data_IF_976424768274
#
_entry.id   IF_976424768274
#
_cell.length_a   1.000
_cell.length_b   1.000
_cell.length_c   1.000
_cell.angle_alpha   90.00
_cell.angle_beta   90.00
_cell.angle_gamma   90.00
#
_symmetry.space_group_name_H-M   'P 1'
#
loop_
_entity.id
_entity.type
_entity.pdbx_description
1 polymer ?
#
# COMPACT_ATOMS: atom_id res chain seq x y z
N UNK A 1 -4.21 -27.12 1.12
CA UNK A 1 -4.88 -25.64 1.94
C UNK A 1 -3.33 -25.44 2.67
N UNK A 2 -3.13 -23.83 2.80
CA UNK A 2 -1.63 -23.62 3.05
C UNK A 2 -2.06 -23.34 4.67
N UNK A 3 -1.36 -24.47 5.74
CA UNK A 3 -1.34 -24.18 7.11
C UNK A 3 -0.56 -22.72 7.53
N UNK A 4 -1.37 -21.52 8.10
CA UNK A 4 -1.16 -20.58 7.99
C UNK A 4 -0.30 -21.28 9.78
N UNK A 5 1.28 -20.77 9.59
CA UNK A 5 1.77 -21.69 10.62
C UNK A 5 1.45 -20.12 11.78
N UNK A 6 0.54 -20.66 12.67
CA UNK A 6 0.77 -20.18 13.96
C UNK A 6 1.66 -20.46 14.59
N UNK A 7 2.53 -19.31 15.04
CA UNK A 7 3.27 -19.50 16.55
C UNK A 7 2.89 -19.15 17.42
N UNK A 8 1.98 -19.83 17.65
CA UNK A 8 1.03 -19.76 18.85
C UNK A 8 1.09 -20.95 19.55
N UNK A 9 1.43 -21.20 20.91
CA UNK A 9 1.69 -22.64 21.44
C UNK A 9 0.62 -23.02 21.88
N UNK A 10 0.18 -24.49 22.15
CA UNK A 10 -0.95 -24.95 22.61
C UNK A 10 -1.52 -24.63 23.36
N UNK A 11 -1.01 -23.74 24.79
CA UNK A 11 -1.26 -23.12 25.75
C UNK A 11 -1.99 -21.83 25.36
N UNK A 12 -1.65 -21.13 24.58
CA UNK A 12 -2.30 -19.79 23.97
C UNK A 12 -3.31 -20.09 23.36
N UNK A 13 -3.78 -21.63 22.44
CA UNK A 13 -4.93 -22.08 21.90
C UNK A 13 -5.89 -22.04 22.98
N UNK A 14 -5.77 -23.06 24.26
CA UNK A 14 -6.32 -23.13 25.23
C UNK A 14 -7.04 -22.05 25.40
N UNK A 15 -5.86 -21.02 26.03
CA UNK A 15 -6.63 -19.97 26.62
C UNK A 15 -7.41 -19.15 26.15
N UNK A 16 -6.83 -19.05 24.61
CA UNK A 16 -8.07 -18.11 23.62
C UNK A 16 -9.33 -18.99 23.79
N UNK A 17 -9.23 -20.02 23.63
CA UNK A 17 -10.48 -20.68 23.90
C UNK A 17 -11.59 -20.30 24.76
N UNK A 18 -10.92 -20.43 25.89
CA UNK A 18 -11.62 -19.82 27.40
C UNK A 18 -11.88 -18.56 27.43
N UNK A 19 -11.22 -17.93 26.73
CA UNK A 19 -11.03 -16.30 26.90
C UNK A 19 -12.39 -16.01 26.08
N UNK A 20 -12.81 -16.77 24.62
CA UNK A 20 -13.82 -16.04 23.80
C UNK A 20 -15.25 -16.55 24.09
N UNK A 21 -15.10 -18.56 25.12
CA UNK A 21 -16.26 -19.16 25.95
C UNK A 21 -17.13 -18.13 27.07
N UNK A 22 -15.91 -17.49 28.04
CA UNK A 22 -16.09 -16.58 29.05
C UNK A 22 -17.32 -15.38 28.07
N UNK A 23 -16.51 -14.36 27.25
CA UNK A 23 -17.10 -13.41 26.84
C UNK A 23 -18.22 -13.55 25.98
N UNK A 24 -18.40 -14.76 25.47
CA UNK A 24 -19.79 -15.32 24.63
C UNK A 24 -20.89 -15.73 26.18
N UNK A 25 -20.56 -16.36 26.55
CA UNK A 25 -21.76 -16.54 27.47
C UNK A 25 -22.32 -15.15 27.65
N UNK A 26 -21.03 -14.22 28.62
CA UNK A 26 -21.59 -12.77 29.44
C UNK A 26 -22.11 -12.20 28.40
N UNK A 27 -21.74 -11.76 26.96
CA UNK A 27 -22.39 -11.30 26.07
C UNK A 27 -23.90 -12.05 25.67
N UNK A 28 -24.29 -13.32 25.63
CA UNK A 28 -25.38 -14.29 25.48
C UNK A 28 -26.51 -13.58 26.77
N UNK A 29 -25.58 -13.85 28.36
CA UNK A 29 -26.48 -13.15 29.32
C UNK A 29 -27.76 -11.77 29.03
N UNK A 30 -26.42 -11.11 27.94
CA UNK A 30 -26.50 -9.66 28.52
C UNK A 30 -27.68 -9.16 27.24
N UNK A 31 -27.72 -10.41 26.12
CA UNK A 31 -28.09 -9.68 25.08
C UNK A 31 -30.02 -9.70 25.20
N UNK A 32 -30.32 -10.96 25.89
CA UNK A 32 -31.81 -11.22 26.62
C UNK A 32 -32.43 -11.74 25.18
N UNK A 33 -32.04 -12.42 24.35
CA UNK A 33 -32.34 -12.62 23.13
C UNK A 33 -33.52 -13.81 23.25
N UNK A 34 -34.35 -13.34 22.64
CA UNK A 34 -36.08 -14.45 22.82
C UNK A 34 -35.44 -15.69 21.65
N UNK A 35 -36.46 -16.57 20.97
CA UNK A 35 -36.05 -17.83 20.67
C UNK A 35 -35.87 -18.24 18.98
N UNK A 36 -36.37 -16.90 18.43
CA UNK A 36 -36.80 -16.34 17.23
C UNK A 36 -35.21 -15.55 16.76
N UNK A 37 -34.96 -14.33 17.39
CA UNK A 37 -34.26 -13.98 17.58
C UNK A 37 -32.14 -14.77 17.62
N UNK A 38 -32.34 -15.51 18.55
CA UNK A 38 -31.34 -16.92 18.88
C UNK A 38 -31.72 -17.56 17.54
N UNK A 39 -32.58 -17.58 17.01
CA UNK A 39 -32.77 -18.75 15.60
C UNK A 39 -32.19 -17.91 14.26
N UNK A 40 -32.39 -16.54 14.41
CA UNK A 40 -32.10 -15.86 13.08
C UNK A 40 -30.07 -15.25 13.35
N UNK A 41 -29.76 -15.39 14.47
CA UNK A 41 -28.42 -15.23 14.60
C UNK A 41 -27.53 -16.48 14.40
N UNK A 42 -28.12 -17.60 14.52
CA UNK A 42 -27.46 -18.72 13.87
C UNK A 42 -27.62 -19.16 12.58
N UNK A 43 -28.91 -18.27 11.96
CA UNK A 43 -28.93 -18.08 10.40
C UNK A 43 -27.53 -17.57 10.01
N UNK A 44 -27.00 -16.53 10.89
CA UNK A 44 -25.76 -15.40 9.89
C UNK A 44 -24.70 -16.07 10.36
N UNK A 45 -24.64 -17.20 10.57
CA UNK A 45 -23.05 -18.06 11.07
C UNK A 45 -22.04 -17.32 10.11
N UNK A 46 -22.34 -17.40 9.39
CA UNK A 46 -21.21 -16.56 8.03
C UNK A 46 -20.45 -15.21 8.18
N UNK A 47 -21.83 -14.35 8.39
CA UNK A 47 -21.32 -12.78 8.86
C UNK A 47 -21.32 -12.87 10.41
N UNK A 48 -21.73 -13.63 11.34
CA UNK A 48 -20.80 -13.57 12.63
C UNK A 48 -19.71 -13.95 12.99
N UNK A 49 -18.95 -14.85 12.04
CA UNK A 49 -18.12 -15.43 11.97
C UNK A 49 -17.17 -14.28 11.70
N UNK A 50 -17.55 -13.60 10.87
CA UNK A 50 -16.31 -12.47 10.02
C UNK A 50 -16.35 -11.60 10.38
N UNK A 51 -17.50 -10.93 11.64
CA UNK A 51 -17.37 -10.05 12.75
C UNK A 51 -16.60 -9.93 13.93
N UNK A 52 -16.55 -12.04 14.58
CA UNK A 52 -15.76 -12.18 15.28
C UNK A 52 -13.99 -11.75 15.09
N UNK A 53 -14.03 -12.49 13.66
CA UNK A 53 -12.29 -12.69 12.89
C UNK A 53 -11.91 -11.36 12.91
N UNK A 54 -12.55 -10.00 12.49
CA UNK A 54 -12.79 -8.57 12.96
C UNK A 54 -12.26 -8.01 14.13
N UNK A 55 -12.76 -8.24 15.12
CA UNK A 55 -12.82 -8.44 16.30
C UNK A 55 -11.41 -8.53 17.20
N UNK A 56 -11.25 -10.02 16.69
CA UNK A 56 -9.79 -10.97 17.31
C UNK A 56 -8.87 -10.03 16.65
N UNK A 57 -8.76 -9.78 14.80
CA UNK A 57 -7.96 -8.90 14.64
C UNK A 57 -7.60 -7.62 15.26
N UNK A 58 -8.64 -6.73 15.50
CA UNK A 58 -8.39 -4.92 16.00
C UNK A 58 -7.97 -5.27 17.24
N UNK A 59 -8.98 -6.07 18.46
CA UNK A 59 -7.89 -6.12 19.63
C UNK A 59 -6.41 -6.79 19.90
N UNK A 60 -6.10 -7.62 19.00
CA UNK A 60 -4.88 -8.61 19.48
C UNK A 60 -3.42 -7.74 18.58
N UNK A 61 -3.90 -6.74 17.26
CA UNK A 61 -3.12 -5.57 16.97
C UNK A 61 -2.68 -4.73 18.17
N UNK A 62 -1.20 -4.73 18.31
CA UNK A 62 -0.80 -3.56 18.92
C UNK A 62 -1.34 -2.16 18.17
N UNK A 63 -1.42 -1.49 19.63
CA UNK A 63 -1.39 0.09 19.45
C UNK A 63 -0.85 0.77 19.33
N UNK A 64 0.64 0.44 19.16
CA UNK A 64 1.73 1.01 19.24
C UNK A 64 1.59 2.49 18.55
N UNK A 65 1.82 3.64 19.03
CA UNK A 65 1.65 4.98 18.31
C UNK A 65 0.28 5.38 18.09
N UNK A 66 -0.85 5.12 19.14
CA UNK A 66 -2.22 5.33 19.21
C UNK A 66 -2.64 6.83 19.13
N UNK A 67 -1.19 7.42 19.42
CA UNK A 67 -1.44 9.30 19.52
C UNK A 67 -0.83 9.59 18.36
N UNK A 68 -0.40 9.08 17.25
CA UNK A 68 -0.15 9.46 15.92
C UNK A 68 -0.94 9.27 14.96
N UNK A 69 -2.19 9.98 15.40
CA UNK A 69 -3.43 10.32 14.29
C UNK A 69 -4.14 11.41 14.42
N UNK A 70 -4.73 12.24 13.34
CA UNK A 70 -5.41 13.56 13.27
C UNK A 70 -6.51 13.26 12.66
N UNK A 71 -7.55 14.04 13.13
CA UNK A 71 -8.83 13.82 12.04
C UNK A 71 -8.99 14.34 10.63
N UNK A 72 -9.16 14.09 10.05
CA UNK A 72 -9.02 14.27 8.13
C UNK A 72 -10.51 14.20 7.66
N UNK A 73 -10.63 15.40 7.23
CA UNK A 73 -11.55 15.20 6.44
C UNK A 73 -10.98 15.39 4.66
N UNK A 74 -10.05 15.34 4.31
CA UNK A 74 -9.90 15.45 2.73
C UNK A 74 -10.10 14.10 2.49
N UNK A 75 -10.26 14.26 0.95
CA UNK A 75 -10.79 13.30 0.53
C UNK A 75 -10.01 13.00 -1.34
N UNK A 76 -10.03 12.35 -2.13
CA UNK A 76 -9.62 12.17 -3.43
C UNK A 76 -10.59 13.35 -3.88
N UNK A 77 -9.58 13.94 -4.88
CA UNK A 77 -10.40 14.93 -6.22
C UNK A 77 -11.53 14.50 -6.88
N UNK A 78 -12.38 15.43 -7.05
CA UNK A 78 -13.77 14.62 -7.74
C UNK A 78 -13.60 14.72 -8.86
N UNK A 79 -12.32 14.99 -9.73
CA UNK A 79 -12.04 13.82 -11.09
C UNK A 79 -11.58 12.80 -10.90
N UNK A 80 -11.03 11.76 -9.75
CA UNK A 80 -10.78 10.77 -9.52
C UNK A 80 -11.67 9.96 -9.70
N UNK A 81 -12.34 9.21 -10.43
CA UNK A 81 -13.01 8.24 -10.54
C UNK A 81 -12.56 6.34 -9.83
N UNK A 82 -11.45 6.79 -9.44
CA UNK A 82 -10.84 5.49 -9.56
C UNK A 82 -9.70 4.85 -10.44
N UNK A 83 -9.37 3.66 -9.87
CA UNK A 83 -8.14 2.97 -11.06
C UNK A 83 -8.89 3.25 -12.12
N UNK A 84 -7.68 3.66 -13.42
CA UNK A 84 -8.11 3.14 -14.65
C UNK A 84 -7.89 1.75 -15.48
N UNK A 85 -9.05 1.27 -16.10
CA UNK A 85 -8.63 -0.08 -17.03
C UNK A 85 -7.51 -0.78 -17.12
N UNK A 86 -6.73 -1.50 -16.24
CA UNK A 86 -5.22 -2.04 -16.30
C UNK A 86 -4.88 -2.06 -17.39
N UNK A 87 -5.20 -2.17 -18.31
CA UNK A 87 -4.28 -2.09 -20.16
C UNK A 87 -3.86 -0.93 -20.35
N UNK A 88 -5.36 0.11 -19.75
CA UNK A 88 -4.77 1.52 -20.46
C UNK A 88 -3.39 2.04 -19.42
N UNK A 89 -3.18 1.48 -18.32
CA UNK A 89 -2.03 2.15 -17.32
C UNK A 89 -0.98 1.38 -17.80
N UNK A 90 -1.46 0.32 -18.22
CA UNK A 90 -0.13 -0.84 -18.98
C UNK A 90 0.55 0.08 -19.69
N UNK A 91 -0.45 0.36 -21.10
CA UNK A 91 -0.33 0.89 -22.10
C UNK A 91 0.64 2.35 -21.73
N UNK A 92 0.13 2.94 -21.48
CA UNK A 92 1.05 4.84 -20.63
C UNK A 92 3.04 4.16 -19.98
N UNK A 93 2.94 2.89 -18.73
CA UNK A 93 3.91 2.62 -18.47
C UNK A 93 5.03 1.87 -19.53
N UNK A 94 4.53 1.01 -20.64
CA UNK A 94 5.43 0.19 -21.54
C UNK A 94 5.66 1.43 -22.24
N UNK A 95 4.65 2.32 -22.88
CA UNK A 95 5.84 3.78 -23.56
C UNK A 95 6.12 4.15 -22.92
N UNK A 96 6.12 4.67 -21.91
CA UNK A 96 6.94 5.68 -20.71
C UNK A 96 8.34 5.33 -20.68
N UNK A 97 8.22 3.80 -20.56
CA UNK A 97 9.49 2.89 -20.22
C UNK A 97 10.11 2.21 -21.17
N UNK A 98 9.54 2.11 -21.91
CA UNK A 98 9.72 1.16 -23.53
C UNK A 98 9.85 -0.17 -22.85
N UNK A 99 8.89 -0.66 -22.36
CA UNK A 99 8.77 -2.62 -21.63
C UNK A 99 8.06 -2.96 -22.67
N UNK A 100 8.28 -4.09 -22.43
CA UNK A 100 7.41 -5.45 -23.10
C UNK A 100 6.19 -5.64 -22.38
N UNK A 101 5.29 -6.18 -22.99
CA UNK A 101 4.19 -6.19 -22.47
C UNK A 101 4.24 -8.25 -21.94
N UNK A 102 5.18 -8.52 -22.77
CA UNK A 102 5.16 -10.13 -22.49
C UNK A 102 4.60 -10.50 -21.33
N UNK A 103 5.12 -11.44 -20.46
CA UNK A 103 4.36 -12.20 -19.13
C UNK A 103 3.27 -11.67 -18.39
N UNK A 104 3.24 -9.82 -18.60
CA UNK A 104 2.42 -9.37 -18.62
C UNK A 104 1.54 -9.70 -18.63
N UNK A 105 1.01 -10.03 -19.92
CA UNK A 105 -0.26 -9.91 -20.78
C UNK A 105 -0.72 -11.47 -19.97
N UNK A 106 -0.07 -12.28 -20.27
CA UNK A 106 -0.36 -13.85 -19.37
C UNK A 106 -0.94 -13.63 -17.81
N UNK A 107 -0.13 -13.04 -17.63
CA UNK A 107 -0.57 -12.49 -16.13
C UNK A 107 -2.25 -12.25 -15.80
N UNK A 108 -2.61 -11.28 -17.01
CA UNK A 108 -3.64 -10.30 -17.38
C UNK A 108 -5.12 -11.27 -17.40
N UNK A 109 -4.31 -12.33 -18.60
CA UNK A 109 -5.54 -12.95 -18.96
C UNK A 109 -6.05 -14.44 -18.22
N UNK A 110 -5.00 -14.59 -18.03
CA UNK A 110 -4.70 -16.32 -17.05
C UNK A 110 -4.98 -16.15 -15.75
N UNK A 111 -4.54 -15.27 -14.98
CA UNK A 111 -4.38 -15.35 -13.23
C UNK A 111 -5.38 -14.13 -12.83
N UNK A 112 -4.94 -13.21 -12.73
CA UNK A 112 -5.88 -11.63 -12.80
C UNK A 112 -7.29 -12.12 -12.68
N UNK A 113 -8.40 -12.69 -13.44
CA UNK A 113 -9.50 -12.63 -13.96
C UNK A 113 -10.03 -13.59 -12.40
N UNK A 114 -9.16 -14.73 -11.83
CA UNK A 114 -8.98 -15.74 -10.62
C UNK A 114 -8.91 -14.67 -9.43
N UNK A 115 -8.30 -13.93 -9.03
CA UNK A 115 -8.17 -13.26 -7.90
C UNK A 115 -9.38 -12.21 -7.62
N UNK A 116 -9.55 -12.27 -6.39
CA UNK A 116 -10.39 -11.49 -5.62
C UNK A 116 -9.25 -10.32 -5.23
N UNK A 117 -10.12 -9.05 -5.28
CA UNK A 117 -9.75 -7.59 -4.87
C UNK A 117 -9.49 -7.79 -3.63
N UNK A 118 -8.41 -7.18 -2.78
CA UNK A 118 -8.32 -7.47 -1.12
C UNK A 118 -8.68 -6.78 -0.59
N UNK A 119 -9.34 -6.90 0.33
CA UNK A 119 -10.34 -5.51 1.31
C UNK A 119 -9.07 -4.79 1.52
N UNK A 120 -9.99 -3.53 1.45
CA UNK A 120 -9.08 -2.73 1.53
C UNK A 120 -8.09 -2.18 0.47
N UNK A 121 -7.92 -2.46 -0.97
CA UNK A 121 -7.52 -2.06 -1.83
C UNK A 121 -8.52 -1.46 -2.76
N UNK A 122 -8.43 -0.41 -3.02
CA UNK A 122 -9.69 0.33 -4.36
C UNK A 122 -8.94 -0.16 -5.58
N UNK A 123 -8.48 -1.07 -6.66
CA UNK A 123 -8.67 -1.61 -7.36
C UNK A 123 -6.91 -2.34 -7.87
N UNK A 124 -6.69 -2.34 -8.84
CA UNK A 124 -5.61 -3.17 -9.64
C UNK A 124 -4.61 -1.61 -10.12
N UNK A 125 -3.43 -1.99 -9.92
CA UNK A 125 -2.67 -1.19 -10.68
C UNK A 125 -1.44 -1.61 -11.20
N UNK A 126 -1.14 -1.05 -11.86
CA UNK A 126 0.46 -1.30 -12.74
C UNK A 126 1.28 -0.57 -12.32
N UNK A 127 2.38 -1.00 -12.03
CA UNK A 127 3.76 -1.17 -11.74
C UNK A 127 4.81 -1.27 -12.26
N UNK A 128 6.04 -0.44 -13.16
CA UNK A 128 6.95 -1.20 -13.69
C UNK A 128 8.29 -1.99 -12.94
N UNK A 129 8.83 -2.96 -13.08
CA UNK A 129 9.26 -3.44 -12.75
C UNK A 129 10.47 -3.01 -12.57
N UNK A 130 11.74 -3.08 -11.30
CA UNK A 130 12.88 -2.25 -11.12
C UNK A 130 13.80 -3.21 -11.99
N UNK A 131 14.00 -4.58 -12.09
CA UNK A 131 14.57 -5.65 -13.15
C UNK A 131 14.46 -4.80 -14.14
N UNK A 132 13.44 -4.71 -14.73
CA UNK A 132 12.71 -4.36 -16.37
C UNK A 132 13.48 -2.93 -17.01
N UNK A 133 13.11 -1.79 -15.83
CA UNK A 133 13.73 -0.59 -15.69
C UNK A 133 15.02 -0.35 -15.85
N UNK A 134 15.49 -1.01 -15.10
CA UNK A 134 17.00 -0.83 -14.83
C UNK A 134 17.77 -1.58 -15.97
N UNK A 135 17.11 -2.92 -16.90
CA UNK A 135 17.41 -3.59 -18.26
C UNK A 135 17.88 -3.00 -19.13
N UNK A 136 16.31 -1.89 -19.34
CA UNK A 136 15.94 -0.74 -20.64
C UNK A 136 16.79 0.49 -20.10
N UNK A 137 17.50 0.97 -19.56
CA UNK A 137 17.28 2.39 -19.26
C UNK A 137 18.75 2.45 -18.22
N UNK A 138 19.19 1.86 -17.58
CA UNK A 138 20.62 1.71 -16.82
C UNK A 138 21.02 0.12 -16.32
N UNK A 139 21.45 -0.67 -17.58
CA UNK A 139 22.14 -2.18 -17.53
C UNK A 139 23.24 -2.19 -16.86
N UNK A 140 24.07 -1.06 -16.72
CA UNK A 140 25.52 -1.40 -16.21
C UNK A 140 25.18 -1.90 -14.51
N UNK A 141 23.97 -1.13 -14.36
CA UNK A 141 24.21 -0.98 -12.71
C UNK A 141 23.64 -2.20 -12.77
N UNK A 142 24.20 -3.14 -11.29
CA UNK A 142 23.90 -4.35 -10.78
C UNK A 142 23.32 -4.42 -8.89
N UNK A 143 23.61 -3.19 -8.43
CA UNK A 143 23.52 -3.09 -6.83
C UNK A 143 22.17 -3.03 -7.15
N UNK A 144 20.69 -3.73 -6.72
CA UNK A 144 19.37 -3.27 -6.82
C UNK A 144 18.97 -2.26 -5.89
N UNK A 145 19.46 -1.97 -4.43
CA UNK A 145 19.16 -0.47 -4.15
C UNK A 145 19.31 0.79 -5.15
N UNK A 146 20.49 0.94 -5.55
CA UNK A 146 20.68 1.93 -6.69
C UNK A 146 20.00 1.53 -7.88
N UNK A 147 19.63 0.58 -8.48
CA UNK A 147 18.57 0.02 -9.48
C UNK A 147 17.31 0.75 -9.03
N UNK A 148 16.35 0.74 -7.85
CA UNK A 148 15.60 1.22 -7.30
C UNK A 148 15.97 2.93 -7.35
N UNK A 149 16.89 3.59 -6.45
CA UNK A 149 16.87 4.89 -6.16
C UNK A 149 17.08 5.19 -8.00
N UNK A 150 17.31 4.88 -9.06
CA UNK A 150 17.63 5.26 -10.47
C UNK A 150 16.22 5.17 -11.09
N UNK A 151 15.64 4.15 -10.72
CA UNK A 151 14.21 4.02 -11.07
C UNK A 151 13.33 5.23 -10.29
N UNK A 152 13.23 5.46 -9.48
CA UNK A 152 13.00 6.84 -8.39
C UNK A 152 13.12 7.85 -9.04
N UNK A 153 13.99 8.47 -9.74
CA UNK A 153 14.46 9.43 -9.99
C UNK A 153 14.09 9.07 -11.48
N UNK A 154 13.89 8.19 -12.75
CA UNK A 154 13.25 7.97 -14.01
C UNK A 154 11.96 8.34 -14.34
N UNK A 155 11.20 7.70 -12.87
CA UNK A 155 9.53 8.22 -12.82
C UNK A 155 9.25 9.75 -12.74
N UNK A 156 10.32 10.59 -11.57
CA UNK A 156 10.21 11.88 -11.61
C UNK A 156 10.46 12.75 -13.13
N UNK A 157 11.49 11.70 -13.51
CA UNK A 157 11.60 12.66 -15.03
C UNK A 157 10.62 12.19 -15.90
N UNK A 158 9.92 11.08 -15.72
CA UNK A 158 9.00 10.96 -16.75
C UNK A 158 7.54 11.90 -16.65
N UNK A 159 7.40 12.29 -15.03
CA UNK A 159 6.29 13.09 -14.34
C UNK A 159 7.01 14.36 -15.25
N UNK A 160 8.17 14.39 -15.03
CA UNK A 160 8.09 16.02 -15.59
C UNK A 160 7.99 16.31 -16.88
N UNK A 161 7.65 15.45 -17.96
CA UNK A 161 6.97 15.34 -18.75
C UNK A 161 5.83 15.67 -19.31
N UNK A 162 5.19 15.47 -18.85
CA UNK A 162 3.55 15.48 -18.76
C UNK A 162 3.26 16.52 -18.01
N UNK A 163 4.10 17.15 -17.04
CA UNK A 163 3.33 18.05 -16.10
C UNK A 163 4.43 18.54 -15.34
N UNK A 164 3.97 20.04 -14.33
CA UNK A 164 4.89 21.07 -14.01
C UNK A 164 5.04 19.93 -12.65
N UNK A 165 6.55 19.39 -12.38
CA UNK A 165 6.68 18.72 -11.12
C UNK A 165 7.96 19.50 -10.47
N UNK A 166 7.97 19.78 -9.20
CA UNK A 166 9.29 20.35 -8.17
C UNK A 166 9.50 19.48 -7.19
N UNK A 167 10.91 19.06 -7.53
CA UNK A 167 11.69 17.95 -6.92
C UNK A 167 12.32 18.67 -5.72
N UNK A 168 11.76 18.76 -4.13
CA UNK A 168 12.96 19.31 -3.38
C UNK A 168 14.09 17.98 -3.01
N UNK A 169 14.32 17.35 -3.43
CA UNK A 169 15.19 15.85 -3.57
C UNK A 169 16.26 15.93 -4.94
N UNK A 170 16.27 16.53 -5.68
CA UNK A 170 16.59 16.47 -6.87
C UNK A 170 18.30 16.45 -6.42
N UNK A 171 19.24 15.14 -6.93
CA UNK A 171 20.66 14.99 -6.70
C UNK A 171 20.74 14.34 -5.25
N UNK A 172 19.62 14.00 -4.56
CA UNK A 172 19.46 13.43 -3.13
C UNK A 172 19.00 12.38 -3.13
N UNK A 173 18.75 11.37 -4.34
CA UNK A 173 18.16 10.16 -4.24
C UNK A 173 18.64 8.86 -4.22
N UNK A 174 19.94 9.16 -4.51
CA UNK A 174 21.10 7.77 -3.91
C UNK A 174 20.27 6.92 -2.93
N UNK A 175 21.56 5.85 -2.89
CA UNK A 175 21.39 4.90 -1.91
C UNK A 175 21.67 5.12 -0.55
N UNK A 176 22.39 6.49 -0.05
CA UNK A 176 22.57 7.10 1.15
C UNK A 176 21.53 7.62 1.61
N UNK A 177 20.70 8.38 0.98
CA UNK A 177 19.49 9.31 1.14
C UNK A 177 18.07 8.56 1.19
N UNK A 178 18.16 7.30 -0.11
CA UNK A 178 16.54 6.63 -0.18
C UNK A 178 16.83 5.07 -0.40
N UNK A 179 15.98 4.57 0.42
CA UNK A 179 16.04 2.95 0.41
C UNK A 179 14.27 2.56 0.50
N UNK A 180 14.22 1.60 0.22
CA UNK A 180 12.98 0.78 0.43
C UNK A 180 13.07 0.09 1.78
N UNK A 181 11.44 0.00 2.44
CA UNK A 181 11.38 -0.24 3.23
C UNK A 181 10.97 -2.09 3.43
N UNK A 182 11.36 -2.68 4.07
CA UNK A 182 11.80 -4.20 4.08
C UNK A 182 10.95 -4.79 4.09
N UNK A 183 9.70 -4.42 4.62
CA UNK A 183 8.14 -5.74 4.26
C UNK A 183 7.83 -5.20 2.73
N UNK A 184 8.19 -3.63 2.20
CA UNK A 184 7.64 -3.44 0.64
C UNK A 184 8.97 -4.17 -0.12
N UNK A 185 10.07 -4.57 0.05
CA UNK A 185 10.95 -5.61 -0.55
C UNK A 185 10.54 -6.88 -0.79
N UNK A 186 10.49 -7.40 0.54
CA UNK A 186 9.65 -8.65 0.91
C UNK A 186 8.28 -9.07 -0.11
N UNK A 187 7.67 -8.06 -0.28
CA UNK A 187 6.20 -8.37 -0.93
C UNK A 187 6.30 -8.26 -2.57
N UNK A 188 7.18 -7.38 -3.00
CA UNK A 188 7.85 -7.24 -4.32
C UNK A 188 8.30 -8.50 -4.53
N UNK A 189 9.88 -9.04 -4.05
CA UNK A 189 9.67 -10.28 -3.92
C UNK A 189 8.59 -11.60 -4.35
N UNK A 190 7.46 -11.64 -3.63
CA UNK A 190 6.57 -12.25 -4.08
C UNK A 190 5.71 -11.83 -5.33
N UNK A 191 5.45 -10.66 -5.39
CA UNK A 191 5.10 -10.46 -6.89
C UNK A 191 5.73 -10.33 -8.06
N UNK A 192 7.01 -10.09 -7.69
CA UNK A 192 7.93 -10.89 -8.93
C UNK A 192 7.31 -11.99 -9.77
N UNK A 193 6.90 -12.81 -9.03
CA UNK A 193 6.33 -14.22 -9.26
C UNK A 193 5.39 -14.23 -10.92
N UNK A 194 4.79 -13.02 -10.90
CA UNK A 194 3.72 -12.88 -12.30
C UNK A 194 4.44 -13.26 -13.00
N UNK A 195 6.01 -12.71 -13.39
CA UNK A 195 7.30 -12.94 -14.75
C UNK A 195 6.40 -12.26 -15.62
N UNK A 196 6.91 -10.67 -15.71
CA UNK A 196 6.68 -9.57 -16.62
C UNK A 196 7.64 -8.65 -16.08
N UNK A 197 7.26 -7.59 -17.68
CA UNK A 197 8.37 -5.88 -16.76
C UNK A 197 7.11 -5.08 -16.39
N UNK A 198 6.40 -5.31 -16.46
CA UNK A 198 4.87 -4.31 -15.80
C UNK A 198 4.29 -5.78 -14.54
N UNK A 199 4.39 -5.16 -13.61
CA UNK A 199 3.58 -6.11 -12.23
C UNK A 199 2.26 -5.35 -12.13
N UNK A 200 0.91 -6.37 -11.64
CA UNK A 200 0.08 -5.66 -11.41
C UNK A 200 0.05 -5.99 -10.23
N UNK A 201 -0.93 -4.95 -9.19
CA UNK A 201 -0.90 -4.82 -7.67
C UNK A 201 -1.91 -4.48 -6.84
N UNK A 202 -2.54 -5.16 -6.32
CA UNK A 202 -4.11 -4.17 -5.55
C UNK A 202 -3.28 -3.13 -4.66
N UNK A 203 -4.26 -2.13 -4.74
CA UNK A 203 -3.52 -1.23 -3.83
C UNK A 203 -4.63 -0.08 -3.62
N UNK A 204 -4.30 0.83 -2.42
CA UNK A 204 -5.30 2.29 -2.06
C UNK A 204 -4.07 3.53 -2.56
N UNK A 205 -4.96 4.69 -2.51
CA UNK A 205 -3.80 5.95 -2.71
C UNK A 205 -4.00 6.86 -1.12
N UNK A 206 -3.82 6.16 -0.19
CA UNK A 206 -3.64 6.00 1.05
C UNK A 206 -5.00 6.69 1.97
N UNK A 207 -6.00 6.53 1.06
CA UNK A 207 -7.32 6.43 2.25
C UNK A 207 -7.76 6.06 3.30
N UNK A 208 -7.05 4.70 3.42
CA UNK A 208 -7.12 4.13 4.68
C UNK A 208 -6.37 4.05 5.52
N UNK A 209 -5.36 5.12 5.42
CA UNK A 209 -4.34 5.49 6.57
C UNK A 209 -4.44 7.02 6.80
N UNK A 210 -5.02 8.03 6.42
CA UNK A 210 -5.62 8.78 6.14
C UNK A 210 -5.56 10.01 7.29
N UNK A 211 -4.78 10.95 8.02
CA UNK A 211 -4.26 11.60 9.13
C UNK A 211 -3.51 10.51 9.91
N UNK A 212 -2.86 9.09 9.86
CA UNK A 212 -2.00 8.94 10.71
C UNK A 212 -0.80 9.17 9.94
N UNK A 213 0.17 9.00 10.93
CA UNK A 213 1.70 8.94 11.04
C UNK A 213 2.46 7.84 9.48
N UNK A 214 3.03 7.62 8.79
CA UNK A 214 3.62 6.82 8.33
C UNK A 214 3.68 5.46 9.47
N UNK A 215 4.20 5.45 10.33
CA UNK A 215 4.74 4.56 11.50
C UNK A 215 3.43 3.79 11.78
N UNK A 216 2.66 5.28 12.21
CA UNK A 216 0.88 4.10 12.80
C UNK A 216 0.23 3.36 11.38
N UNK A 217 0.50 3.66 10.25
CA UNK A 217 -0.05 2.92 9.36
C UNK A 217 0.77 1.61 9.19
N UNK A 218 2.33 1.61 9.30
CA UNK A 218 2.90 0.41 9.07
C UNK A 218 2.77 -0.38 10.41
N UNK A 219 2.27 0.11 11.31
CA UNK A 219 1.42 -0.52 12.60
C UNK A 219 0.20 -1.09 12.47
N UNK A 220 -0.59 -0.86 11.68
CA UNK A 220 -1.83 -1.05 11.49
C UNK A 220 -1.97 -2.08 10.13
N UNK A 221 -1.12 -2.04 9.10
CA UNK A 221 -0.90 -3.01 8.03
C UNK A 221 -1.40 -4.38 8.24
N UNK A 222 -2.53 -4.94 7.94
CA UNK A 222 -3.25 -6.45 7.73
C UNK A 222 -1.82 -7.24 7.49
N UNK A 223 -1.48 -8.41 7.43
CA UNK A 223 -0.68 -9.34 7.20
C UNK A 223 -0.26 -9.28 5.98
N UNK A 224 -0.82 -9.07 4.78
CA UNK A 224 -1.16 -9.12 3.04
C UNK A 224 -0.45 -7.73 2.90
N UNK A 225 -0.84 -6.26 3.87
CA UNK A 225 -0.35 -5.06 3.55
C UNK A 225 0.97 -4.72 3.08
N UNK A 226 1.31 -3.90 2.53
CA UNK A 226 2.70 -3.50 2.24
C UNK A 226 3.00 -1.89 2.02
N UNK A 227 3.56 -0.87 2.27
CA UNK A 227 3.66 -0.10 1.80
C UNK A 227 4.05 0.54 0.53
N UNK A 228 3.56 1.20 -0.68
CA UNK A 228 3.93 1.47 -2.09
C UNK A 228 4.84 2.64 -1.75
N UNK A 229 6.31 2.86 -2.57
CA UNK A 229 7.46 3.10 -2.12
C UNK A 229 7.49 4.71 -3.47
N UNK A 230 8.34 5.34 -3.80
CA UNK A 230 8.10 6.68 -5.14
C UNK A 230 8.19 6.11 -6.57
N UNK A 231 8.75 4.81 -6.31
CA UNK A 231 8.48 4.15 -7.99
C UNK A 231 6.79 4.22 -8.04
N UNK A 232 6.35 3.44 -7.03
CA UNK A 232 4.84 2.92 -7.48
C UNK A 232 3.93 4.43 -7.39
N UNK A 233 4.39 5.24 -6.52
CA UNK A 233 3.22 5.92 -6.38
C UNK A 233 3.34 7.10 -7.78
N UNK A 234 4.77 7.26 -8.01
CA UNK A 234 5.20 7.99 -9.10
C UNK A 234 4.65 7.34 -10.26
N UNK A 235 4.46 6.06 -10.53
CA UNK A 235 3.67 5.19 -11.91
C UNK A 235 1.66 5.50 -11.53
N UNK A 236 1.69 5.49 -10.19
CA UNK A 236 0.08 5.54 -10.00
C UNK A 236 0.08 7.10 -10.42
N UNK A 237 0.83 8.14 -10.05
CA UNK A 237 0.62 9.23 -10.20
C UNK A 237 0.75 9.43 -12.17
N UNK A 238 1.33 9.02 -12.56
CA UNK A 238 1.71 9.19 -13.90
C UNK A 238 0.57 8.55 -14.65
N UNK A 239 0.15 7.45 -14.23
CA UNK A 239 -1.13 6.92 -14.98
C UNK A 239 -2.66 7.46 -14.71
N UNK A 240 -2.61 8.34 -13.48
CA UNK A 240 -4.30 8.65 -13.01
C UNK A 240 -3.67 9.83 -12.76
N UNK A 241 -3.52 11.48 -13.69
CA UNK A 241 -2.63 12.72 -13.57
C UNK A 241 -3.94 13.28 -12.34
N UNK A 242 -5.13 13.14 -13.04
CA UNK A 242 -6.43 13.41 -11.96
C UNK A 242 -6.60 13.20 -11.04
N UNK A 243 -5.29 12.47 -10.39
CA UNK A 243 -5.46 12.22 -8.69
C UNK A 243 -4.82 13.46 -7.76
N UNK A 244 -3.89 14.36 -8.61
CA UNK A 244 -3.52 15.23 -8.16
C UNK A 244 -3.86 16.70 -8.95
N UNK A 245 -4.27 17.35 -8.60
CA UNK A 245 -4.85 18.18 -9.11
C UNK A 245 -5.17 19.29 -8.66
N UNK A 246 -5.35 19.53 -7.69
CA UNK A 246 -5.51 20.62 -6.57
C UNK A 246 -4.71 20.35 -5.24
N UNK A 247 -4.59 21.45 -3.91
CA UNK A 247 -4.13 21.30 -3.21
C UNK A 247 -5.22 20.70 -1.82
N UNK A 248 -6.48 21.19 -1.83
CA UNK A 248 -7.79 20.80 -1.07
C UNK A 248 -8.24 19.24 -1.43
N UNK A 249 -6.73 18.23 -1.47
CA UNK A 249 -7.43 16.92 -1.41
C UNK A 249 -5.85 15.99 -0.86
N UNK A 250 -6.58 14.25 -0.46
CA UNK A 250 -5.43 13.61 0.32
C UNK A 250 -4.26 13.70 -0.87
N UNK A 251 -3.27 13.86 0.10
CA UNK A 251 -1.76 13.56 -1.02
C UNK A 251 -1.08 12.52 0.09
N UNK A 252 -0.17 12.24 -0.88
CA UNK A 252 0.43 10.66 -0.49
C UNK A 252 1.46 10.61 0.34
N UNK A 253 1.83 10.02 1.36
CA UNK A 253 3.30 9.25 1.98
C UNK A 253 3.26 8.08 0.86
N UNK A 254 4.68 8.46 0.36
CA UNK A 254 5.05 6.72 -0.39
C UNK A 254 6.18 6.00 0.88
N UNK A 255 5.13 5.23 1.83
CA UNK A 255 5.11 4.91 2.85
C UNK A 255 6.20 3.04 2.67
N UNK A 256 6.06 2.81 1.47
CA UNK A 256 7.25 1.81 1.05
C UNK A 256 8.86 1.90 0.85
N UNK A 257 9.28 3.44 1.03
CA UNK A 257 10.14 4.11 1.77
C UNK A 257 10.17 4.66 2.51
N UNK A 258 12.10 4.72 2.63
CA UNK A 258 12.40 5.27 3.52
C UNK A 258 13.68 6.47 3.34
N UNK A 259 13.68 7.63 4.20
CA UNK A 259 14.81 8.52 3.76
C UNK A 259 15.53 9.05 5.16
N UNK A 260 16.54 9.98 4.74
CA UNK A 260 17.46 10.18 5.70
C UNK A 260 17.97 11.68 4.95
N UNK A 261 17.56 12.97 5.16
CA UNK A 261 18.36 13.89 5.01
C UNK A 261 19.96 14.26 5.04
N UNK A 262 20.28 13.55 6.22
CA UNK A 262 21.63 13.61 6.65
C UNK A 262 22.55 12.49 6.41
N UNK A 263 21.91 11.37 5.18
CA UNK A 263 22.47 9.96 5.26
C UNK A 263 23.34 9.42 5.91
N UNK A 264 22.82 9.84 7.26
CA UNK A 264 23.42 9.13 8.55
C UNK A 264 22.96 7.79 9.08
N UNK A 265 22.11 7.07 8.66
CA UNK A 265 21.03 6.12 8.75
C UNK A 265 20.32 5.86 9.41
N UNK A 266 19.41 7.46 10.22
CA UNK A 266 18.26 7.64 10.68
C UNK A 266 17.35 7.02 10.14
N UNK A 267 17.21 7.32 8.40
CA UNK A 267 15.91 6.35 7.90
C UNK A 267 14.44 6.84 8.96
N UNK A 268 14.44 8.14 9.61
CA UNK A 268 12.94 8.52 10.09
C UNK A 268 12.29 9.30 9.17
N UNK A 269 12.28 9.61 7.57
CA UNK A 269 11.41 10.08 6.74
C UNK A 269 10.66 9.14 6.15
N UNK A 270 10.05 9.86 5.22
CA UNK A 270 9.29 8.71 4.59
C UNK A 270 9.10 9.87 3.36
N UNK A 271 9.50 9.62 1.40
CA UNK A 271 8.72 10.94 0.42
C UNK A 271 7.71 11.11 0.80
N UNK A 272 7.24 12.13 -0.31
CA UNK A 272 5.59 12.30 -0.73
C UNK A 272 5.61 13.00 -1.41
N UNK A 273 4.25 12.35 -2.30
CA UNK A 273 4.12 12.96 -3.30
C UNK A 273 2.78 13.69 -2.87
N UNK A 274 2.63 15.53 -3.07
CA UNK A 274 1.46 16.35 -3.06
C UNK A 274 0.98 17.42 -4.31
N UNK A 275 0.11 18.13 -4.23
CA UNK A 275 0.23 19.14 -5.29
C UNK A 275 0.16 20.05 -4.76
N UNK A 276 0.58 21.19 -4.75
CA UNK A 276 0.54 22.68 -4.60
C UNK A 276 1.05 23.41 -5.65
N UNK A 277 0.38 24.72 -5.60
CA UNK A 277 0.93 26.38 -6.23
C UNK A 277 0.57 25.58 -7.66
N UNK A 278 -0.37 24.68 -8.34
CA UNK A 278 -0.50 24.13 -9.85
C UNK A 278 0.80 23.28 -10.17
N UNK A 279 1.85 22.31 -9.07
CA UNK A 279 2.51 21.46 -9.37
C UNK A 279 2.36 20.85 -8.41
N UNK A 280 2.80 19.39 -9.37
CA UNK A 280 3.19 17.98 -8.76
C UNK A 280 4.60 18.31 -7.56
N UNK A 281 4.26 18.47 -5.89
CA UNK A 281 5.84 18.20 -5.42
C UNK A 281 6.40 16.82 -5.18
N UNK A 282 7.51 17.02 -4.77
CA UNK A 282 8.18 15.80 -3.95
C UNK A 282 9.02 15.75 -3.53
N UNK A 283 9.31 15.41 -2.26
CA UNK A 283 9.90 16.09 -0.59
C UNK A 283 9.31 14.70 0.36
N UNK A 284 9.99 15.42 1.24
CA UNK A 284 10.25 14.05 2.53
C UNK A 284 9.77 14.43 3.75
N UNK A 285 8.84 13.74 4.55
CA UNK A 285 8.37 14.54 5.87
C UNK A 285 8.86 13.09 6.95
N UNK A 286 8.80 13.61 8.31
CA UNK A 286 9.04 12.63 9.24
C UNK A 286 7.84 11.37 9.44
N UNK A 287 8.16 10.44 9.30
CA UNK A 287 7.10 9.00 9.51
C UNK A 287 6.75 8.91 10.88
N UNK A 288 6.61 9.70 11.73
CA UNK A 288 6.07 9.92 13.12
C UNK A 288 4.65 11.34 13.10
N UNK A 289 4.86 12.49 11.98
CA UNK A 289 4.22 12.98 12.27
C UNK A 289 3.09 12.75 11.13
N UNK A 290 1.81 12.75 12.09
CA UNK A 290 0.90 12.10 11.29
C UNK A 290 0.30 13.49 10.70
N UNK A 291 -0.53 13.53 9.38
CA UNK A 291 -0.58 14.47 8.49
C UNK A 291 -1.77 14.67 7.96
N UNK A 292 -3.21 15.81 8.12
CA UNK A 292 -4.36 15.63 8.22
C UNK A 292 -5.20 15.58 6.57
N UNK A 293 -4.04 16.11 5.73
CA UNK A 293 -3.98 16.34 4.57
C UNK A 293 -3.28 14.82 3.67
N UNK A 294 -2.50 13.98 4.53
CA UNK A 294 -1.80 13.18 4.08
C UNK A 294 -2.47 11.36 3.99
N UNK A 295 -2.23 10.14 3.31
CA UNK A 295 -2.32 9.00 4.02
C UNK A 295 -1.25 7.97 3.53
N UNK A 296 -1.07 6.95 3.86
CA UNK A 296 0.15 6.60 3.58
C UNK A 296 -0.63 5.44 2.02
N UNK A 297 0.10 5.26 1.24
CA UNK A 297 -0.16 4.40 0.17
C UNK A 297 0.39 3.54 0.42
N UNK A 298 -0.53 2.28 0.39
CA UNK A 298 -0.05 0.79 0.55
C UNK A 298 -0.80 0.06 -0.77
N UNK A 299 -0.32 -1.13 -0.61
CA UNK A 299 -0.74 -2.16 -1.55
C UNK A 299 -1.14 -3.63 -0.69
N UNK A 300 -1.47 -4.63 -1.60
CA UNK A 300 -2.16 -6.12 -0.75
C UNK A 300 -1.54 -7.15 -2.10
N UNK A 301 -1.00 -7.93 -0.84
CA UNK A 301 -0.78 -8.91 -1.93
C UNK A 301 -2.12 -10.21 -1.77
N UNK A 302 -2.38 -10.87 -3.25
CA UNK A 302 -3.39 -11.29 -3.59
C UNK A 302 -3.65 -12.38 -2.45
N UNK A 303 -5.04 -12.35 -2.13
CA UNK A 303 -5.73 -13.57 -0.92
C UNK A 303 -5.93 -14.81 -2.48
N UNK A 304 -5.69 -16.00 -1.71
CA UNK A 304 -5.73 -16.95 -2.76
C UNK A 304 -7.07 -17.74 -2.29
#
# INVERSE_FOLDING_TARGET
>A
MASIISDTTEGQGEQFKRFVEDAAERAFKQAGLDKDQLQRLFGCGGEFQGDIRALIMRLSRSNQYANEVVASSYTYPLEYAGPKPIGQQIDILARAFGLSLGGTQEFIDKVLPGLMLPEGAEGWFAIPSVVAVAKCHFPKIKNPAERYCRAVELIIEKLKATRIVHNYREGELGTKYLRQHPRTVQAFDRIMQQKGDILIVAAQFGMGHRGESVRRAHELFTPNEYGLGALAVGSMALTHPERFVRWEQLHTHCAGDQYDFGARGAWGLAPIVSFCGGELEFYARRVVSPDENCGSVSGFLPER
#
